data_IF_197885700987
#
_entry.id   IF_197885700987
#
_cell.length_a   1.000
_cell.length_b   1.000
_cell.length_c   1.000
_cell.angle_alpha   90.00
_cell.angle_beta   90.00
_cell.angle_gamma   90.00
#
_symmetry.space_group_name_H-M   'P 1'
#
loop_
_entity.id
_entity.type
_entity.pdbx_description
1 polymer ?
#
# COMPACT_ATOMS: atom_id res chain seq x y z
N UNK A 1 -28.93 -24.49 -18.69
CA UNK A 1 -28.46 -24.94 -20.08
C UNK A 1 -26.84 -24.29 -19.83
N UNK A 2 -26.22 -25.32 -19.61
CA UNK A 2 -24.73 -24.95 -19.38
C UNK A 2 -24.05 -25.15 -20.92
N UNK A 3 -23.42 -23.55 -20.74
CA UNK A 3 -22.68 -23.60 -22.45
C UNK A 3 -21.45 -24.35 -21.76
N UNK A 4 -21.39 -24.73 -23.18
CA UNK A 4 -19.39 -25.50 -23.25
C UNK A 4 -18.74 -24.33 -23.62
N UNK A 5 -17.87 -24.21 -22.68
CA UNK A 5 -16.30 -23.03 -23.64
C UNK A 5 -15.79 -23.37 -24.32
N UNK A 6 -15.87 -23.15 -25.17
CA UNK A 6 -15.41 -22.71 -26.56
C UNK A 6 -13.73 -22.36 -26.74
N UNK A 7 -13.72 -21.00 -26.04
CA UNK A 7 -11.94 -21.20 -25.83
C UNK A 7 -11.66 -20.95 -24.28
N UNK A 8 -10.61 -20.97 -24.14
CA UNK A 8 -9.45 -21.41 -23.07
C UNK A 8 -10.23 -20.26 -22.05
N UNK A 9 -10.29 -18.69 -22.79
CA UNK A 9 -10.77 -17.52 -22.04
C UNK A 9 -12.32 -17.66 -21.35
N UNK A 10 -13.37 -18.38 -22.11
CA UNK A 10 -14.34 -18.83 -21.55
C UNK A 10 -14.34 -20.21 -20.17
N UNK A 11 -13.60 -20.75 -20.52
CA UNK A 11 -13.36 -21.95 -19.68
C UNK A 11 -12.49 -21.55 -18.32
N UNK A 12 -11.79 -20.24 -18.46
CA UNK A 12 -11.39 -19.43 -17.35
C UNK A 12 -12.51 -18.86 -16.35
N UNK A 13 -13.51 -18.27 -17.40
CA UNK A 13 -14.48 -17.06 -17.08
C UNK A 13 -15.67 -18.09 -16.01
N UNK A 14 -15.89 -19.15 -16.96
CA UNK A 14 -17.09 -20.60 -16.58
C UNK A 14 -16.53 -21.28 -14.81
N UNK A 15 -14.90 -21.66 -14.73
CA UNK A 15 -14.03 -21.49 -13.85
C UNK A 15 -14.83 -21.26 -12.49
N UNK A 16 -14.14 -18.99 -12.78
CA UNK A 16 -14.14 -18.61 -12.37
C UNK A 16 -16.03 -18.02 -11.61
N UNK A 17 -16.74 -17.99 -12.18
CA UNK A 17 -18.09 -17.84 -12.09
C UNK A 17 -18.67 -19.20 -10.82
N UNK A 18 -17.79 -20.33 -11.11
CA UNK A 18 -18.24 -21.95 -10.30
C UNK A 18 -17.87 -21.75 -8.85
N UNK A 19 -16.61 -21.21 -8.97
CA UNK A 19 -15.45 -20.91 -7.40
C UNK A 19 -16.31 -19.91 -6.63
N UNK A 20 -16.66 -18.64 -7.58
CA UNK A 20 -17.36 -17.93 -6.42
C UNK A 20 -18.70 -17.78 -6.35
N UNK A 21 -19.74 -18.89 -6.97
CA UNK A 21 -21.11 -19.25 -6.17
C UNK A 21 -20.58 -20.37 -5.35
N UNK A 22 -19.42 -21.41 -5.25
CA UNK A 22 -19.53 -22.52 -4.71
C UNK A 22 -19.00 -22.26 -3.24
N UNK A 23 -17.78 -21.49 -3.40
CA UNK A 23 -16.44 -20.96 -1.94
C UNK A 23 -16.57 -19.83 -1.75
N UNK A 24 -16.97 -18.78 -2.46
CA UNK A 24 -16.37 -17.59 -2.18
C UNK A 24 -14.99 -17.28 -2.03
N UNK A 25 -14.53 -17.25 -3.42
CA UNK A 25 -13.45 -16.79 -3.11
C UNK A 25 -12.43 -15.82 -2.48
N UNK A 26 -11.66 -15.39 -1.92
CA UNK A 26 -10.99 -14.30 -1.10
C UNK A 26 -10.50 -13.24 -1.90
N UNK A 27 -9.59 -11.87 -1.55
CA UNK A 27 -9.61 -11.19 -2.36
C UNK A 27 -8.55 -11.42 -2.85
N UNK A 28 -7.51 -12.47 -2.37
CA UNK A 28 -6.00 -12.64 -2.71
C UNK A 28 -6.46 -13.91 -4.11
N UNK A 29 -7.63 -14.78 -3.65
CA UNK A 29 -7.67 -15.50 -4.96
C UNK A 29 -7.93 -14.74 -6.61
N UNK A 30 -9.09 -14.32 -6.32
CA UNK A 30 -9.37 -13.68 -7.73
C UNK A 30 -8.28 -12.88 -8.09
N UNK A 31 -7.40 -11.97 -7.58
CA UNK A 31 -5.82 -11.32 -8.22
C UNK A 31 -5.21 -12.74 -8.41
N UNK A 32 -5.04 -13.45 -7.74
CA UNK A 32 -3.90 -14.91 -8.31
C UNK A 32 -4.60 -15.17 -9.73
N UNK A 33 -6.00 -15.27 -9.98
CA UNK A 33 -6.46 -15.82 -11.10
C UNK A 33 -6.18 -14.72 -12.12
N UNK A 34 -6.34 -13.66 -11.84
CA UNK A 34 -6.45 -12.83 -12.91
C UNK A 34 -4.81 -12.78 -13.12
N UNK A 35 -3.58 -12.62 -12.47
CA UNK A 35 -2.35 -12.55 -12.83
C UNK A 35 -1.83 -14.15 -13.63
N UNK A 36 -2.28 -14.99 -13.16
CA UNK A 36 -1.86 -16.35 -13.54
C UNK A 36 -2.44 -16.14 -14.99
N UNK A 37 -4.17 -15.91 -15.24
CA UNK A 37 -4.44 -16.00 -17.01
C UNK A 37 -3.89 -14.69 -17.39
N UNK A 38 -3.19 -13.99 -17.58
CA UNK A 38 -2.97 -13.14 -18.24
C UNK A 38 -1.36 -13.67 -18.39
N UNK A 39 -0.89 -14.15 -17.64
CA UNK A 39 0.77 -14.99 -17.73
C UNK A 39 0.92 -15.97 -18.47
N UNK A 40 -0.32 -17.07 -18.60
CA UNK A 40 -0.89 -18.16 -19.47
C UNK A 40 -1.40 -17.48 -20.73
N UNK A 41 -1.24 -16.10 -21.03
CA UNK A 41 -1.54 -15.71 -22.70
C UNK A 41 -3.05 -15.83 -22.92
N UNK A 42 -3.81 -16.38 -21.72
CA UNK A 42 -5.50 -16.48 -21.77
C UNK A 42 -5.47 -15.18 -22.61
N UNK A 43 -5.65 -14.25 -21.45
CA UNK A 43 -6.19 -12.66 -22.00
C UNK A 43 -4.31 -12.02 -22.39
N UNK A 44 -4.45 -11.36 -23.10
CA UNK A 44 -3.60 -9.88 -23.81
C UNK A 44 -2.56 -9.60 -22.21
N UNK A 45 -3.61 -9.03 -21.24
CA UNK A 45 -3.18 -8.43 -19.83
C UNK A 45 -4.03 -8.53 -18.96
N UNK A 46 -3.28 -7.96 -17.59
CA UNK A 46 -3.99 -8.54 -16.45
C UNK A 46 -5.87 -7.74 -16.69
N UNK A 47 -5.65 -6.28 -17.18
CA UNK A 47 -6.46 -5.70 -17.45
C UNK A 47 -7.85 -6.12 -18.31
N UNK A 48 -7.66 -7.15 -18.88
CA UNK A 48 -8.21 -7.65 -19.84
C UNK A 48 -8.90 -8.85 -19.19
N UNK A 49 -8.22 -9.67 -18.43
CA UNK A 49 -8.50 -10.55 -17.63
C UNK A 49 -9.15 -10.46 -16.96
N UNK A 50 -9.06 -9.49 -16.30
CA UNK A 50 -9.83 -8.36 -14.99
C UNK A 50 -11.57 -8.08 -15.29
N UNK A 51 -11.59 -7.65 -16.56
CA UNK A 51 -12.40 -7.17 -17.19
C UNK A 51 -13.04 -8.43 -17.54
N UNK A 52 -12.51 -9.38 -18.06
CA UNK A 52 -13.63 -10.65 -18.45
C UNK A 52 -13.83 -11.55 -17.61
N UNK A 53 -13.20 -11.65 -16.40
CA UNK A 53 -13.34 -12.32 -15.20
C UNK A 53 -14.36 -12.42 -14.24
N UNK A 54 -14.29 -10.60 -13.94
CA UNK A 54 -14.96 -9.81 -12.88
C UNK A 54 -16.30 -8.80 -14.30
N UNK A 55 -16.86 -9.62 -15.19
CA UNK A 55 -17.61 -8.45 -16.00
C UNK A 55 -19.05 -7.99 -14.86
N UNK A 56 -19.52 -9.08 -14.12
CA UNK A 56 -20.37 -8.90 -13.46
C UNK A 56 -20.24 -7.68 -11.80
N UNK A 57 -19.16 -7.86 -12.04
CA UNK A 57 -18.75 -7.07 -10.49
C UNK A 57 -18.73 -5.70 -10.51
N UNK A 58 -18.58 -4.92 -9.13
CA UNK A 58 -19.12 -3.37 -9.05
C UNK A 58 -17.42 -2.65 -9.47
N UNK A 59 -17.50 -1.67 -9.96
CA UNK A 59 -16.18 -0.75 -9.86
C UNK A 59 -15.23 -0.87 -8.97
N UNK A 60 -15.83 -0.70 -7.78
CA UNK A 60 -14.89 -1.03 -6.24
C UNK A 60 -14.86 -2.28 -5.97
N UNK A 61 -15.41 -3.44 -6.26
CA UNK A 61 -14.67 -4.88 -6.28
C UNK A 61 -13.63 -5.18 -7.55
N UNK A 62 -13.76 -4.45 -8.45
CA UNK A 62 -12.49 -4.68 -9.37
C UNK A 62 -11.26 -3.82 -9.33
N UNK A 63 -11.32 -2.63 -8.53
CA UNK A 63 -10.59 -1.87 -8.15
C UNK A 63 -9.67 -2.46 -6.94
N UNK A 64 -10.18 -2.95 -6.26
CA UNK A 64 -9.86 -3.94 -4.87
C UNK A 64 -9.20 -5.15 -5.48
N UNK A 65 -9.55 -5.93 -6.54
CA UNK A 65 -9.10 -7.12 -7.18
C UNK A 65 -7.20 -6.54 -7.61
N UNK A 66 -7.65 -6.00 -8.57
CA UNK A 66 -6.52 -4.96 -9.26
C UNK A 66 -4.91 -4.38 -7.81
N UNK A 67 -5.96 -3.98 -6.77
CA UNK A 67 -4.51 -3.83 -6.00
C UNK A 67 -4.25 -4.83 -5.17
N UNK A 68 -4.61 -6.02 -5.27
CA UNK A 68 -4.46 -7.10 -4.77
C UNK A 68 -3.88 -8.37 -5.82
N UNK A 69 -3.80 -7.79 -7.10
CA UNK A 69 -2.63 -8.40 -8.47
C UNK A 69 -1.46 -7.74 -7.91
N UNK A 70 -1.28 -6.57 -7.35
CA UNK A 70 0.15 -6.09 -6.87
C UNK A 70 0.88 -6.86 -5.66
N UNK A 71 0.07 -7.25 -4.72
CA UNK A 71 0.22 -7.83 -3.65
C UNK A 71 0.78 -9.47 -3.72
N UNK A 72 0.17 -10.08 -4.64
CA UNK A 72 0.28 -11.36 -5.61
C UNK A 72 1.86 -11.20 -6.31
N UNK A 73 1.58 -9.64 -6.92
CA UNK A 73 3.54 -9.88 -7.27
C UNK A 73 4.44 -9.61 -6.33
N UNK A 74 4.25 -8.97 -5.53
CA UNK A 74 5.16 -8.65 -4.44
C UNK A 74 5.39 -9.97 -3.54
N UNK A 75 4.73 -10.56 -2.74
CA UNK A 75 4.75 -11.41 -1.77
C UNK A 75 4.11 -12.98 -2.17
N UNK A 76 3.79 -13.05 -3.25
CA UNK A 76 2.93 -14.68 -3.38
C UNK A 76 4.31 -15.68 -3.22
N UNK A 77 5.09 -15.91 -3.28
CA UNK A 77 6.60 -16.48 -3.01
C UNK A 77 6.97 -16.62 -1.34
N UNK A 78 6.53 -15.64 -0.77
CA UNK A 78 6.87 -15.31 0.79
C UNK A 78 5.73 -15.47 1.46
N UNK A 79 4.31 -15.67 0.75
CA UNK A 79 3.20 -16.00 1.67
C UNK A 79 2.76 -17.32 1.47
N UNK A 80 2.31 -17.84 3.06
CA UNK A 80 1.87 -19.23 3.02
C UNK A 80 0.86 -20.17 3.46
N UNK A 81 0.01 -18.64 3.55
CA UNK A 81 -1.60 -18.23 3.77
C UNK A 81 -2.48 -17.36 3.24
N UNK A 82 -2.19 -17.18 2.33
CA UNK A 82 -2.80 -15.92 1.73
C UNK A 82 -4.12 -15.29 1.11
N UNK A 83 -4.88 -16.82 1.07
CA UNK A 83 -6.10 -16.36 0.86
C UNK A 83 -6.63 -16.52 2.49
N UNK A 84 -6.18 -16.35 3.64
CA UNK A 84 -6.71 -16.13 4.92
C UNK A 84 -6.67 -14.52 4.98
N UNK A 85 -5.79 -13.84 4.14
CA UNK A 85 -5.68 -12.45 4.10
C UNK A 85 -6.86 -11.33 3.68
N UNK A 86 -7.07 -11.14 5.04
CA UNK A 86 -8.79 -10.09 5.39
C UNK A 86 -8.01 -8.97 4.22
N UNK A 87 -9.59 -8.41 3.34
CA UNK A 87 -9.03 -6.92 2.65
C UNK A 87 -8.53 -5.79 2.60
N UNK A 88 -8.57 -5.41 4.13
CA UNK A 88 -8.22 -4.68 5.28
C UNK A 88 -6.55 -4.57 5.15
N UNK A 89 -6.45 -5.56 5.92
CA UNK A 89 -5.00 -5.46 5.54
C UNK A 89 -3.97 -6.17 4.63
N UNK A 90 -4.97 -6.71 3.49
CA UNK A 90 -4.35 -6.33 2.16
C UNK A 90 -4.17 -5.48 1.43
N UNK A 91 -4.97 -4.44 1.74
CA UNK A 91 -4.99 -3.22 0.96
C UNK A 91 -3.46 -2.39 1.67
N UNK A 92 -3.74 -2.65 2.98
CA UNK A 92 -2.65 -1.67 4.12
C UNK A 92 -1.29 -3.11 3.24
N UNK A 93 -0.79 -3.61 3.06
CA UNK A 93 0.03 -4.24 2.32
C UNK A 93 0.38 -3.66 0.98
N UNK A 94 -0.55 -3.43 0.40
CA UNK A 94 -0.63 -2.75 -1.29
C UNK A 94 0.14 -1.46 -0.95
N UNK A 95 -0.41 -0.94 -0.09
CA UNK A 95 0.21 1.15 0.17
C UNK A 95 2.06 0.65 0.95
N UNK A 96 2.08 -0.41 1.70
CA UNK A 96 3.67 -0.78 1.76
C UNK A 96 4.30 -1.02 0.81
N UNK A 97 3.71 -2.16 0.22
CA UNK A 97 4.68 -2.72 -1.24
C UNK A 97 4.70 -0.97 -2.10
N UNK A 98 3.90 -0.39 -2.61
CA UNK A 98 4.07 1.05 -2.88
C UNK A 98 5.44 2.37 -2.31
N UNK A 99 5.07 1.90 -1.45
CA UNK A 99 6.03 2.38 -0.63
C UNK A 99 7.67 2.14 -0.63
N UNK A 100 7.92 0.76 -1.29
CA UNK A 100 8.99 -0.19 -1.36
C UNK A 100 9.47 -0.69 -0.50
N UNK A 101 8.17 -1.33 0.73
CA UNK A 101 8.89 -2.27 1.46
C UNK A 101 8.59 -3.88 1.31
N UNK A 102 8.14 -3.89 -0.05
CA UNK A 102 8.10 -5.87 -0.84
C UNK A 102 9.35 -6.68 0.00
N UNK A 103 10.65 -6.27 -0.22
CA UNK A 103 11.67 -7.43 0.02
C UNK A 103 12.05 -7.13 1.68
N UNK A 104 11.68 -6.07 1.89
CA UNK A 104 11.59 -6.17 3.79
C UNK A 104 10.58 -6.78 4.25
N UNK A 105 9.09 -6.62 3.51
CA UNK A 105 8.49 -7.99 4.35
C UNK A 105 8.26 -9.29 3.99
N UNK A 106 8.97 -9.71 2.59
CA UNK A 106 9.23 -11.03 2.33
C UNK A 106 10.67 -11.69 3.30
N UNK A 107 11.36 -10.50 2.97
CA UNK A 107 12.35 -11.50 3.86
C UNK A 107 12.23 -11.62 5.85
N UNK A 108 11.02 -10.87 6.35
CA UNK A 108 10.87 -10.81 7.50
C UNK A 108 9.33 -12.25 7.70
N UNK A 109 8.56 -12.37 6.60
CA UNK A 109 8.46 -13.54 6.49
C UNK A 109 9.03 -15.00 6.26
N UNK A 110 9.88 -14.82 6.09
CA UNK A 110 10.65 -16.14 5.30
C UNK A 110 11.71 -16.45 6.47
N UNK A 111 12.41 -15.33 7.20
CA UNK A 111 12.87 -15.63 8.48
C UNK A 111 12.00 -15.99 9.68
N UNK A 112 10.55 -15.47 9.83
CA UNK A 112 10.01 -16.14 10.54
C UNK A 112 9.23 -17.13 10.63
N UNK A 113 9.21 -17.68 9.43
CA UNK A 113 8.38 -19.18 8.82
C UNK A 113 6.89 -19.53 9.30
N UNK A 114 6.40 -18.57 9.52
CA UNK A 114 5.27 -18.92 10.19
C UNK A 114 4.19 -20.27 10.11
N UNK A 115 3.93 -20.80 11.00
CA UNK A 115 3.08 -22.33 10.52
C UNK A 115 1.97 -22.44 10.32
N UNK A 116 0.92 -21.22 11.01
CA UNK A 116 -0.12 -21.03 11.14
C UNK A 116 -0.56 -19.60 10.14
N UNK A 117 -1.82 -19.84 9.91
CA UNK A 117 -2.32 -18.64 9.22
C UNK A 117 -2.76 -17.37 10.26
N UNK A 118 -2.52 -17.71 11.54
CA UNK A 118 -3.45 -16.78 12.13
C UNK A 118 -1.62 -15.96 12.27
N UNK A 119 -0.47 -16.92 12.54
CA UNK A 119 0.95 -17.00 12.90
C UNK A 119 1.23 -15.58 11.76
N UNK A 120 0.86 -16.09 10.54
CA UNK A 120 1.18 -15.29 9.37
C UNK A 120 0.67 -13.78 9.67
N UNK A 121 -1.03 -13.96 9.49
CA UNK A 121 -1.48 -12.85 9.60
C UNK A 121 -1.35 -11.57 10.76
N UNK A 122 -0.42 -12.46 11.95
CA UNK A 122 -0.31 -11.44 12.84
C UNK A 122 0.74 -11.09 12.83
N UNK A 123 1.80 -11.00 12.27
CA UNK A 123 3.22 -10.96 11.44
C UNK A 123 3.00 -9.81 10.25
N UNK A 124 2.11 -10.14 9.24
CA UNK A 124 1.47 -8.91 8.39
C UNK A 124 0.49 -7.93 9.23
N UNK A 125 0.13 -7.91 9.85
CA UNK A 125 -0.49 -6.81 10.67
C UNK A 125 0.24 -5.87 11.41
N UNK A 126 1.48 -6.86 12.28
CA UNK A 126 2.85 -5.42 12.32
C UNK A 126 3.33 -5.35 11.50
N UNK A 127 3.65 -5.94 10.42
CA UNK A 127 4.11 -5.12 9.07
C UNK A 127 3.86 -4.38 8.19
N UNK A 128 2.44 -4.45 7.77
CA UNK A 128 1.52 -3.40 7.25
C UNK A 128 1.46 -1.99 8.19
N UNK A 129 1.64 -1.59 9.34
CA UNK A 129 1.17 -1.03 10.12
C UNK A 129 2.69 -0.15 9.57
N UNK A 130 2.03 1.35 9.24
CA UNK A 130 3.14 2.51 9.10
C UNK A 130 4.12 2.01 10.60
N UNK A 131 5.35 2.13 10.84
CA UNK A 131 6.25 2.76 11.76
C UNK A 131 5.45 4.08 11.93
N UNK A 132 4.77 3.94 12.78
CA UNK A 132 4.01 5.76 13.31
C UNK A 132 5.71 6.56 12.80
N UNK A 133 6.10 7.83 12.04
CA UNK A 133 7.03 8.07 11.53
C UNK A 133 7.57 8.46 13.07
N UNK A 134 8.91 7.79 13.11
CA UNK A 134 9.88 8.02 14.29
C UNK A 134 9.72 9.81 14.02
N UNK A 135 9.24 10.05 15.79
CA UNK A 135 9.33 11.68 15.50
C UNK A 135 10.51 11.75 15.18
N UNK A 136 10.52 12.39 13.60
CA UNK A 136 11.75 12.95 13.11
C UNK A 136 11.45 14.40 13.57
N UNK A 137 11.53 15.00 14.75
CA UNK A 137 11.98 16.43 15.32
C UNK A 137 11.73 16.08 17.06
N UNK A 138 12.43 15.72 17.95
CA UNK A 138 12.42 16.29 19.33
C UNK A 138 12.34 17.71 18.97
N UNK A 139 10.96 17.42 19.44
CA UNK A 139 10.22 19.01 19.60
C UNK A 139 11.39 20.07 20.83
N UNK A 140 12.04 20.52 20.09
CA UNK A 140 12.94 21.79 20.48
C UNK A 140 12.24 22.82 21.32
N UNK A 141 12.69 23.06 22.28
CA UNK A 141 12.04 24.17 23.48
C UNK A 141 13.00 25.54 23.04
N UNK A 142 12.32 26.24 22.30
CA UNK A 142 12.83 27.80 22.12
C UNK A 142 13.00 28.56 23.52
N UNK A 143 12.42 28.43 24.25
CA UNK A 143 12.06 29.24 25.26
C UNK A 143 10.75 29.48 25.42
N UNK A 144 10.38 30.69 26.09
CA UNK A 144 8.78 31.19 26.44
C UNK A 144 7.72 29.98 26.31
N UNK A 145 7.74 28.64 26.51
CA UNK A 145 7.03 27.82 26.40
C UNK A 145 6.31 27.91 24.86
N UNK A 146 7.34 28.22 24.11
CA UNK A 146 7.42 27.63 22.29
C UNK A 146 8.08 26.51 21.98
N UNK A 147 7.63 26.13 21.17
CA UNK A 147 8.31 24.21 20.76
C UNK A 147 7.90 24.34 19.23
N UNK A 148 9.57 24.01 19.06
CA UNK A 148 9.70 23.93 16.89
C UNK A 148 9.48 22.61 17.23
N UNK A 149 8.58 22.22 16.08
CA UNK A 149 8.63 20.76 15.55
C UNK A 149 9.47 21.14 13.82
N UNK A 150 10.14 20.22 13.39
CA UNK A 150 10.72 20.39 11.98
C UNK A 150 10.38 19.30 11.22
N UNK A 151 9.68 19.14 10.43
CA UNK A 151 9.20 17.68 9.30
C UNK A 151 10.11 18.00 8.18
N UNK A 152 11.31 16.99 7.98
CA UNK A 152 11.91 16.71 6.37
C UNK A 152 10.85 16.36 5.35
N UNK A 153 10.46 16.41 4.40
CA UNK A 153 9.94 15.71 3.10
C UNK A 153 10.62 15.51 2.03
N UNK A 154 10.22 14.85 1.22
CA UNK A 154 11.14 14.57 0.29
C UNK A 154 11.41 16.22 -0.83
N UNK A 155 11.02 16.74 -0.59
CA UNK A 155 10.49 18.13 -1.48
C UNK A 155 10.21 19.25 -0.25
N UNK A 156 9.98 19.44 1.00
CA UNK A 156 9.24 20.04 1.67
C UNK A 156 9.83 19.87 2.76
N UNK A 157 10.23 21.39 3.68
CA UNK A 157 10.73 21.41 4.95
C UNK A 157 9.48 22.04 5.65
N UNK A 158 8.83 21.47 6.70
CA UNK A 158 7.51 21.93 7.15
C UNK A 158 8.05 22.32 8.84
N UNK A 159 8.37 23.76 9.05
CA UNK A 159 8.11 24.13 10.22
C UNK A 159 7.05 24.22 11.26
N UNK A 160 6.52 23.69 12.49
CA UNK A 160 5.34 24.25 13.45
C UNK A 160 5.75 24.56 14.45
N UNK A 161 5.06 25.75 15.13
CA UNK A 161 5.60 26.21 16.07
C UNK A 161 4.49 26.26 16.97
N UNK A 162 4.50 25.91 18.23
CA UNK A 162 3.36 25.76 18.87
C UNK A 162 3.72 26.06 20.39
N UNK A 163 2.65 27.31 21.03
CA UNK A 163 2.68 27.67 22.54
C UNK A 163 2.42 29.10 22.71
N UNK A 164 2.31 29.03 23.82
CA UNK A 164 1.30 30.80 23.51
C UNK A 164 1.93 32.10 23.15
N UNK A 165 3.26 31.88 22.91
CA UNK A 165 3.95 33.04 22.30
C UNK A 165 3.79 33.25 21.04
N UNK A 166 3.02 32.25 19.64
CA UNK A 166 3.26 32.47 18.62
C UNK A 166 1.42 32.81 18.46
N UNK A 167 2.16 34.21 17.75
CA UNK A 167 1.39 35.44 17.20
C UNK A 167 1.73 35.85 15.65
N UNK A 168 0.92 36.85 15.24
CA UNK A 168 1.12 36.98 13.79
C UNK A 168 2.43 37.97 13.65
N UNK A 169 3.23 38.45 14.68
CA UNK A 169 4.35 39.02 15.02
C UNK A 169 5.40 38.19 14.29
N UNK A 170 5.44 37.08 14.96
CA UNK A 170 6.13 35.81 14.93
C UNK A 170 6.36 35.38 13.68
N UNK A 171 5.16 35.15 13.36
CA UNK A 171 5.06 34.70 11.97
C UNK A 171 5.71 35.84 10.91
N UNK A 172 5.88 36.61 10.98
CA UNK A 172 6.11 37.74 9.90
C UNK A 172 7.54 37.62 10.34
N UNK A 173 8.15 37.65 11.22
CA UNK A 173 9.72 37.86 11.41
C UNK A 173 9.96 36.59 11.16
N UNK A 174 9.36 35.16 11.06
CA UNK A 174 10.09 33.97 10.46
C UNK A 174 9.98 34.42 9.13
N UNK A 175 8.86 34.15 8.47
CA UNK A 175 8.84 34.50 7.35
C UNK A 175 10.10 35.28 6.64
N UNK A 176 10.40 36.35 7.02
CA UNK A 176 11.62 37.12 6.82
C UNK A 176 12.75 36.60 7.01
N UNK A 177 12.97 35.88 8.00
CA UNK A 177 14.19 35.25 8.35
C UNK A 177 14.54 34.04 7.29
N UNK A 178 13.47 33.15 6.66
CA UNK A 178 13.39 32.13 6.25
C UNK A 178 13.71 32.58 4.65
N UNK A 179 13.62 33.74 4.22
CA UNK A 179 13.63 34.90 2.96
C UNK A 179 15.31 35.18 2.69
N UNK A 180 15.43 35.72 3.80
CA UNK A 180 16.91 35.96 4.39
C UNK A 180 17.96 35.15 3.97
N UNK A 181 17.77 33.67 4.97
CA UNK A 181 17.96 32.70 4.86
C UNK A 181 18.62 32.15 3.05
N UNK A 182 17.50 31.68 2.75
CA UNK A 182 17.41 31.26 0.83
C UNK A 182 18.18 32.63 0.05
N UNK A 183 18.37 33.77 0.69
CA UNK A 183 18.60 35.11 -0.42
C UNK A 183 20.56 34.46 -0.05
N UNK A 184 21.00 33.90 1.10
CA UNK A 184 22.23 34.06 1.61
C UNK A 184 22.86 32.93 0.87
N UNK A 185 22.41 31.42 0.39
CA UNK A 185 22.88 30.89 -0.24
C UNK A 185 22.77 30.75 -1.52
N UNK A 186 22.07 31.74 -2.35
CA UNK A 186 22.25 32.32 -3.71
C UNK A 186 23.54 33.15 -4.24
N UNK A 187 24.12 33.32 -3.17
CA UNK A 187 25.15 34.43 -4.00
C UNK A 187 26.16 33.31 -2.94
N UNK A 188 27.53 32.55 -3.83
CA UNK A 188 28.69 32.10 -3.29
C UNK A 188 29.24 33.01 -4.26
N UNK A 189 30.36 33.78 -3.05
CA UNK A 189 31.20 34.54 -2.84
C UNK A 189 32.64 33.48 -3.86
#
# INVERSE_FOLDING_TARGET
>A
MVRRPETAADAYVAMVEENEIRLGLSQYERARVVARAAARGVFADEEAALKALFAGASRPKRSRIRAFVALYHGLDSALLFPAAIPERLGLALVDRLREGSGPAIAAALEAAAPATAEAELALLARLARRAAPAPRTAARSLGRGIALQTRLGRDTLTLTLKGRGVDQALATRLEAAVAAALAAEQDPA
#
